data_IF_553880859177
#
_entry.id   IF_553880859177
#
_cell.length_a   1.000
_cell.length_b   1.000
_cell.length_c   1.000
_cell.angle_alpha   90.00
_cell.angle_beta   90.00
_cell.angle_gamma   90.00
#
_symmetry.space_group_name_H-M   'P 1'
#
loop_
_entity.id
_entity.type
_entity.pdbx_description
1 polymer ?
#
# COMPACT_ATOMS: atom_id res chain seq x y z
N UNK A 1 -5.04 -2.65 -6.03
CA UNK A 1 -5.28 -3.15 -7.37
C UNK A 1 -4.13 -4.49 -7.47
N UNK A 2 -4.40 -5.86 -8.01
CA UNK A 2 -3.62 -7.03 -8.09
C UNK A 2 -3.21 -7.37 -9.47
N UNK A 3 -2.33 -7.45 -9.61
CA UNK A 3 -1.40 -7.65 -10.85
C UNK A 3 -1.00 -9.17 -10.81
N UNK A 4 -1.08 -10.68 -11.49
CA UNK A 4 -0.43 -11.64 -11.53
C UNK A 4 0.19 -11.60 -13.05
N UNK A 5 1.26 -13.02 -12.63
CA UNK A 5 1.50 -13.31 -14.30
C UNK A 5 0.11 -14.19 -14.47
N UNK A 6 -0.64 -14.48 -15.72
CA UNK A 6 -1.72 -15.24 -15.80
C UNK A 6 -1.38 -17.12 -15.73
N UNK A 7 -1.69 -17.66 -15.20
CA UNK A 7 -1.56 -19.52 -15.05
C UNK A 7 -2.54 -19.80 -13.96
N UNK A 8 -3.76 -19.62 -13.89
CA UNK A 8 -5.41 -19.79 -12.90
C UNK A 8 -6.80 -20.28 -13.73
N UNK A 9 -6.57 -21.53 -14.10
CA UNK A 9 -8.35 -21.94 -15.04
C UNK A 9 -9.14 -21.86 -13.62
N UNK A 10 -9.16 -22.23 -12.28
CA UNK A 10 -10.07 -22.40 -11.64
C UNK A 10 -10.31 -21.18 -10.04
N UNK A 11 -11.85 -20.61 -10.27
CA UNK A 11 -11.74 -19.69 -9.16
C UNK A 11 -12.12 -20.43 -7.90
N UNK A 12 -11.03 -19.92 -6.80
CA UNK A 12 -11.00 -20.81 -5.74
C UNK A 12 -12.20 -20.39 -4.87
N UNK A 13 -12.73 -21.39 -3.69
CA UNK A 13 -14.34 -21.55 -3.11
C UNK A 13 -13.72 -20.89 -2.45
N UNK A 14 -15.50 -19.96 -1.49
CA UNK A 14 -15.02 -19.18 -0.37
C UNK A 14 -14.93 -20.14 0.56
N UNK A 15 -15.35 -21.26 0.85
CA UNK A 15 -14.89 -22.00 1.69
C UNK A 15 -13.44 -22.29 2.05
N UNK A 16 -12.39 -22.46 0.97
CA UNK A 16 -11.27 -22.37 1.32
C UNK A 16 -10.33 -21.25 2.13
N UNK A 17 -10.94 -20.17 1.52
CA UNK A 17 -10.13 -19.00 1.84
C UNK A 17 -10.69 -19.30 3.35
N UNK A 18 -11.96 -19.20 4.08
CA UNK A 18 -12.55 -19.29 5.37
C UNK A 18 -12.09 -20.29 5.63
N UNK A 19 -11.59 -22.00 5.66
CA UNK A 19 -10.57 -22.66 6.60
C UNK A 19 -9.22 -21.79 6.35
N UNK A 20 -8.92 -21.54 5.35
CA UNK A 20 -7.38 -21.37 5.42
C UNK A 20 -7.25 -19.73 6.57
N UNK A 21 -8.18 -18.69 6.89
CA UNK A 21 -8.39 -17.49 7.77
C UNK A 21 -8.42 -17.83 9.12
N UNK A 22 -9.31 -19.04 9.28
CA UNK A 22 -9.80 -19.50 10.76
C UNK A 22 -8.51 -20.11 10.99
N UNK A 23 -7.72 -21.45 10.69
CA UNK A 23 -6.65 -21.91 10.86
C UNK A 23 -5.49 -20.71 11.32
N UNK A 24 -5.30 -19.89 10.40
CA UNK A 24 -4.65 -18.53 10.99
C UNK A 24 -4.76 -17.74 12.27
N UNK A 25 -5.77 -17.60 12.36
CA UNK A 25 -6.74 -17.07 13.44
C UNK A 25 -6.30 -17.69 14.78
N UNK A 26 -6.62 -19.31 14.44
CA UNK A 26 -6.20 -20.30 15.70
C UNK A 26 -4.50 -19.76 15.69
N UNK A 27 -3.72 -19.75 15.01
CA UNK A 27 -1.89 -19.73 15.33
C UNK A 27 -1.98 -18.09 15.76
N UNK A 28 -2.23 -17.25 15.49
CA UNK A 28 -2.35 -15.77 15.97
C UNK A 28 -3.02 -15.84 17.46
N UNK A 29 -3.71 -16.74 17.72
CA UNK A 29 -4.17 -16.83 19.13
C UNK A 29 -3.35 -17.21 20.04
N UNK A 30 -2.23 -17.96 19.69
CA UNK A 30 -1.11 -18.14 20.81
C UNK A 30 -0.06 -16.97 21.13
N UNK A 31 -0.75 -15.99 20.11
CA UNK A 31 0.60 -15.04 20.07
C UNK A 31 -0.11 -13.97 21.59
N UNK A 32 0.91 -13.52 22.46
CA UNK A 32 0.83 -13.15 24.01
C UNK A 32 0.17 -11.17 24.18
N UNK A 33 0.40 -10.86 22.66
CA UNK A 33 0.27 -9.31 22.87
C UNK A 33 -1.54 -9.26 21.87
N UNK A 34 -2.56 -9.12 22.64
CA UNK A 34 -3.46 -8.75 22.32
C UNK A 34 -4.17 -7.97 21.85
N UNK A 35 -3.53 -6.61 21.73
CA UNK A 35 -3.54 -5.53 20.43
C UNK A 35 -2.91 -5.64 19.32
N UNK A 36 -1.60 -6.32 19.31
CA UNK A 36 -1.20 -6.59 17.89
C UNK A 36 -1.71 -8.02 17.22
N UNK A 37 -2.24 -8.72 17.85
CA UNK A 37 -2.67 -9.89 17.48
C UNK A 37 -4.23 -9.23 17.16
N UNK A 38 -5.49 -8.37 17.30
CA UNK A 38 -6.41 -8.17 16.69
C UNK A 38 -6.22 -7.00 15.87
N UNK A 39 -4.89 -6.30 15.20
CA UNK A 39 -4.10 -5.62 14.37
C UNK A 39 -3.85 -6.54 12.86
N UNK A 40 -3.62 -7.67 13.34
CA UNK A 40 -2.77 -8.52 12.42
C UNK A 40 -4.73 -9.45 11.78
N UNK A 41 -5.23 -9.37 12.77
CA UNK A 41 -6.13 -10.30 12.30
C UNK A 41 -7.31 -9.26 11.41
N UNK A 42 -7.39 -7.81 11.85
CA UNK A 42 -8.05 -6.78 11.00
C UNK A 42 -7.12 -7.13 9.76
N UNK A 43 -6.11 -6.76 9.64
CA UNK A 43 -4.94 -6.97 8.39
C UNK A 43 -5.46 -8.03 7.43
N UNK A 44 -5.81 -9.06 8.14
CA UNK A 44 -6.22 -10.71 7.51
C UNK A 44 -7.26 -10.23 6.96
N UNK A 45 -8.25 -9.37 7.27
CA UNK A 45 -9.54 -9.45 6.58
C UNK A 45 -9.34 -8.41 5.76
N UNK A 46 -8.48 -7.38 5.66
CA UNK A 46 -8.31 -6.52 4.18
C UNK A 46 -7.35 -7.59 3.28
N UNK A 47 -6.94 -8.31 3.63
CA UNK A 47 -6.35 -9.09 2.41
C UNK A 47 -7.21 -9.81 1.79
N UNK A 48 -8.45 -10.95 2.27
CA UNK A 48 -9.11 -11.57 1.79
C UNK A 48 -10.02 -10.62 1.44
N UNK A 49 -10.01 -9.23 1.31
CA UNK A 49 -10.55 -8.71 0.39
C UNK A 49 -9.78 -7.86 -0.68
N UNK A 50 -8.45 -7.93 -0.85
CA UNK A 50 -7.91 -7.34 -1.93
C UNK A 50 -7.16 -8.01 -2.33
N UNK A 51 -6.73 -9.11 -1.95
CA UNK A 51 -5.84 -9.77 -2.79
C UNK A 51 -6.95 -10.87 -3.18
N UNK A 52 -6.13 -11.33 -4.63
CA UNK A 52 -6.61 -12.74 -5.13
C UNK A 52 -6.67 -13.57 -4.74
N UNK A 53 -7.83 -14.42 -4.58
CA UNK A 53 -8.29 -15.28 -3.63
C UNK A 53 -6.66 -16.80 -3.91
N UNK A 54 -6.59 -17.03 -5.31
CA UNK A 54 -5.90 -17.98 -5.10
C UNK A 54 -4.54 -18.23 -4.79
N UNK A 55 -3.81 -16.54 -4.40
CA UNK A 55 -2.41 -16.09 -3.79
C UNK A 55 -2.54 -16.21 -2.63
N UNK A 56 -3.36 -15.82 -1.80
CA UNK A 56 -4.09 -16.02 -0.70
C UNK A 56 -4.01 -17.50 -0.38
N UNK A 57 -4.63 -18.46 -1.39
CA UNK A 57 -4.56 -20.25 -1.09
C UNK A 57 -3.57 -20.73 -1.77
N UNK A 58 -2.52 -20.28 -2.42
CA UNK A 58 -0.93 -20.92 -2.48
C UNK A 58 -0.08 -20.42 -1.39
N UNK A 59 -0.61 -19.78 -0.17
CA UNK A 59 0.52 -19.31 1.15
C UNK A 59 -0.06 -20.09 2.00
N UNK A 60 0.89 -21.14 2.56
CA UNK A 60 0.38 -21.66 3.99
C UNK A 60 -0.05 -20.92 5.32
N UNK A 61 -1.34 -21.38 6.29
CA UNK A 61 -1.57 -20.75 7.18
C UNK A 61 -0.45 -19.83 8.43
N UNK A 62 0.70 -20.78 8.49
CA UNK A 62 2.04 -20.37 8.80
C UNK A 62 2.68 -19.13 8.40
N UNK A 63 2.42 -19.26 7.24
CA UNK A 63 3.38 -18.06 6.64
C UNK A 63 2.55 -16.91 6.83
N UNK A 64 1.10 -16.91 6.65
CA UNK A 64 0.16 -15.64 6.82
C UNK A 64 0.12 -15.37 8.13
N UNK A 65 0.03 -16.03 9.39
CA UNK A 65 0.48 -16.04 10.83
C UNK A 65 1.41 -15.18 10.95
N UNK A 66 2.89 -15.47 10.01
CA UNK A 66 4.31 -15.08 10.52
C UNK A 66 3.93 -14.05 9.99
N UNK A 67 3.51 -13.18 8.91
CA UNK A 67 3.61 -12.29 7.82
C UNK A 67 2.78 -11.35 8.62
N UNK A 68 1.59 -10.57 9.23
CA UNK A 68 0.40 -10.43 9.48
C UNK A 68 1.24 -9.66 10.54
N UNK A 69 1.81 -10.27 11.59
CA UNK A 69 2.45 -9.35 12.58
C UNK A 69 3.45 -8.87 12.11
N UNK A 70 4.11 -8.84 11.61
CA UNK A 70 5.47 -8.07 10.52
C UNK A 70 4.75 -7.28 9.83
N UNK A 71 4.03 -7.34 9.36
CA UNK A 71 3.00 -6.28 8.60
C UNK A 71 2.76 -4.94 9.03
N UNK A 72 1.98 -5.19 10.50
CA UNK A 72 1.52 -4.25 11.76
C UNK A 72 2.93 -3.82 12.02
N UNK A 73 3.87 -4.43 12.65
CA UNK A 73 5.49 -3.84 12.85
C UNK A 73 5.68 -2.50 11.89
N UNK A 74 5.92 -2.98 10.40
CA UNK A 74 6.04 -1.96 9.27
C UNK A 74 5.06 -1.06 9.43
N UNK A 75 3.87 -0.90 9.46
CA UNK A 75 2.57 -0.02 9.54
C UNK A 75 3.45 0.56 10.61
N UNK A 76 3.44 0.38 11.99
CA UNK A 76 3.55 1.20 13.29
C UNK A 76 5.33 1.68 13.02
N UNK A 77 5.92 1.31 12.20
CA UNK A 77 7.30 1.56 12.41
C UNK A 77 7.46 3.02 11.26
N UNK A 78 6.66 3.13 10.50
CA UNK A 78 6.50 3.99 9.21
C UNK A 78 6.44 5.66 9.54
N UNK A 79 5.73 5.64 11.41
CA UNK A 79 5.75 7.41 11.45
C UNK A 79 4.49 7.80 11.01
N UNK A 80 5.24 9.29 10.79
CA UNK A 80 3.43 9.85 9.42
C UNK A 80 4.12 10.16 8.36
N UNK A 81 5.18 9.61 7.25
CA UNK A 81 5.61 9.48 6.43
C UNK A 81 5.77 8.06 5.71
N UNK A 82 6.82 7.97 4.69
CA UNK A 82 6.83 6.42 4.24
C UNK A 82 7.79 5.89 4.50
N UNK A 83 7.11 4.60 4.81
CA UNK A 83 8.15 3.35 5.15
C UNK A 83 8.20 2.42 3.91
N UNK A 84 9.46 1.63 3.86
CA UNK A 84 9.85 0.99 2.79
C UNK A 84 10.26 -0.35 3.79
N UNK A 85 10.34 -1.65 3.23
CA UNK A 85 10.49 -2.15 4.36
C UNK A 85 10.91 -3.74 4.06
N UNK A 86 11.56 -5.11 4.21
CA UNK A 86 11.72 -5.89 3.72
C UNK A 86 11.58 -7.34 4.78
N UNK A 87 10.77 -7.74 4.23
CA UNK A 87 10.22 -9.33 4.64
C UNK A 87 10.84 -10.57 4.24
N UNK A 88 12.14 -10.55 5.01
CA UNK A 88 12.78 -11.93 4.31
C UNK A 88 11.85 -13.74 4.75
N UNK A 89 11.59 -14.39 3.68
CA UNK A 89 11.02 -15.34 3.94
C UNK A 89 11.84 -16.68 4.28
N UNK A 90 12.08 -17.52 4.65
CA UNK A 90 12.46 -18.93 4.96
C UNK A 90 12.28 -19.69 3.53
N UNK A 91 13.59 -19.37 2.81
CA UNK A 91 13.36 -20.52 1.40
C UNK A 91 12.67 -19.88 0.32
N UNK A 92 11.96 -18.53 0.40
CA UNK A 92 11.14 -17.36 -0.17
C UNK A 92 11.46 -16.38 -0.97
N UNK A 93 11.23 -15.66 -1.92
CA UNK A 93 11.34 -14.84 -2.43
C UNK A 93 11.16 -13.34 -0.99
N UNK A 94 11.88 -12.15 -1.05
CA UNK A 94 11.62 -11.41 -0.33
C UNK A 94 10.28 -10.69 -0.78
N UNK A 95 9.35 -10.29 0.37
CA UNK A 95 8.45 -9.49 0.22
C UNK A 95 8.87 -7.92 0.47
N UNK A 96 8.96 -7.02 -0.40
CA UNK A 96 8.79 -5.64 -0.28
C UNK A 96 7.26 -4.92 0.37
N UNK A 97 7.28 -4.31 1.69
CA UNK A 97 6.29 -3.71 2.04
C UNK A 97 6.44 -2.10 1.96
N UNK A 98 5.73 -1.51 1.27
CA UNK A 98 5.61 0.08 1.59
C UNK A 98 4.07 0.37 2.24
N UNK A 99 4.41 1.35 2.96
CA UNK A 99 3.24 1.91 3.78
C UNK A 99 3.31 3.52 3.52
N UNK A 100 2.36 4.27 3.67
CA UNK A 100 2.28 5.59 3.54
C UNK A 100 0.85 6.31 4.08
N UNK A 101 0.62 6.95 3.67
CA UNK A 101 -1.27 7.81 3.86
C UNK A 101 -0.80 7.90 2.47
N UNK A 102 -2.04 7.44 2.38
CA UNK A 102 -3.14 7.35 0.95
C UNK A 102 -2.59 8.30 -0.34
N UNK A 103 -2.48 8.28 -1.32
CA UNK A 103 -2.00 9.22 -2.46
C UNK A 103 -2.25 8.57 -3.53
N UNK A 104 -2.00 9.25 -4.81
CA UNK A 104 -2.22 9.24 -5.83
C UNK A 104 -0.50 8.74 -6.29
N UNK A 105 -0.82 7.91 -7.71
CA UNK A 105 0.73 7.24 -7.86
C UNK A 105 1.81 6.76 -7.42
N UNK A 106 1.34 6.21 -6.01
CA UNK A 106 2.52 5.23 -5.12
C UNK A 106 2.74 4.28 -5.83
N UNK A 107 1.42 3.51 -6.15
CA UNK A 107 2.37 2.29 -7.44
C UNK A 107 2.45 2.42 -8.19
N UNK A 108 2.59 3.41 -9.41
CA UNK A 108 3.16 3.40 -10.57
C UNK A 108 4.50 3.83 -10.21
N UNK A 109 4.75 4.86 -9.14
CA UNK A 109 6.31 5.37 -8.61
C UNK A 109 6.93 4.11 -8.62
N UNK A 110 6.24 2.87 -7.47
CA UNK A 110 7.05 1.79 -7.44
C UNK A 110 7.23 0.76 -8.93
N UNK A 111 6.35 1.26 -9.49
CA UNK A 111 6.58 0.12 -10.96
C UNK A 111 7.50 0.78 -11.84
N UNK A 112 7.91 1.95 -11.71
CA UNK A 112 8.73 3.17 -12.26
C UNK A 112 10.09 2.50 -11.88
N UNK A 113 10.10 2.14 -10.64
CA UNK A 113 11.64 1.92 -9.83
C UNK A 113 11.87 0.47 -10.07
N UNK A 114 10.42 -0.33 -9.83
CA UNK A 114 11.33 -2.21 -10.39
C UNK A 114 11.45 -2.06 -11.91
N UNK A 115 10.56 -1.99 -12.57
CA UNK A 115 11.23 -1.98 -14.20
C UNK A 115 12.14 -0.74 -14.98
N UNK A 116 12.90 -0.27 -13.92
CA UNK A 116 14.39 0.85 -14.44
C UNK A 116 15.11 -0.29 -14.45
N UNK A 117 15.12 -0.82 -13.42
CA UNK A 117 16.08 -1.73 -12.86
C UNK A 117 15.91 -3.46 -13.07
N UNK A 118 14.78 -3.30 -13.97
CA UNK A 118 14.56 -5.09 -14.62
C UNK A 118 14.45 -5.79 -13.69
N UNK A 119 14.00 -5.20 -12.55
CA UNK A 119 13.78 -6.50 -11.38
C UNK A 119 12.00 -7.01 -10.97
N UNK A 120 12.41 -8.80 -11.78
CA UNK A 120 10.81 -9.50 -11.81
C UNK A 120 9.78 -9.51 -10.01
N UNK A 121 8.95 -9.61 -10.04
CA UNK A 121 7.79 -9.80 -9.16
C UNK A 121 7.23 -10.63 -9.48
N UNK A 122 6.40 -11.30 -8.27
CA UNK A 122 5.41 -12.62 -8.30
C UNK A 122 4.07 -11.81 -8.35
N UNK A 123 4.08 -10.96 -7.57
CA UNK A 123 2.77 -10.19 -7.28
C UNK A 123 3.35 -8.63 -6.86
N UNK A 124 1.77 -7.70 -7.07
CA UNK A 124 2.14 -6.69 -6.55
C UNK A 124 0.44 -6.58 -5.49
N UNK A 125 0.01 -6.37 -4.67
CA UNK A 125 -1.15 -5.96 -4.17
C UNK A 125 -0.75 -4.42 -3.80
N UNK A 126 -2.33 -3.77 -3.83
CA UNK A 126 -2.28 -2.22 -2.63
C UNK A 126 -3.48 -2.34 -2.01
N UNK A 127 -3.57 -2.52 -0.95
CA UNK A 127 -5.07 -2.29 -0.38
C UNK A 127 -4.50 -1.03 0.36
N UNK A 128 -5.89 -0.35 -0.09
CA UNK A 128 -5.94 0.93 1.30
C UNK A 128 -7.14 0.77 2.25
N UNK A 129 -7.09 1.80 2.74
CA UNK A 129 -7.85 1.48 4.20
C UNK A 129 -7.90 2.75 4.98
N UNK A 130 -8.60 2.60 6.01
CA UNK A 130 -8.88 3.82 7.04
C UNK A 130 -8.21 3.43 8.06
N UNK A 131 -7.15 3.93 8.94
CA UNK A 131 -6.22 3.83 9.63
C UNK A 131 -6.21 4.63 10.89
N UNK A 132 -6.50 4.43 11.84
CA UNK A 132 -7.07 5.82 13.47
C UNK A 132 -5.82 5.20 13.92
N UNK A 133 -4.58 6.33 14.26
CA UNK A 133 -3.74 6.44 14.55
C UNK A 133 -3.51 7.32 16.21
N UNK A 134 -2.86 6.94 17.24
CA UNK A 134 -2.89 7.92 18.45
C UNK A 134 -0.84 8.54 18.42
N UNK A 135 -0.53 9.18 18.52
CA UNK A 135 0.88 9.53 18.54
C UNK A 135 2.04 8.38 17.71
N UNK A 136 1.82 8.15 16.07
CA UNK A 136 2.25 7.09 15.30
C UNK A 136 1.67 5.62 15.72
N UNK A 137 1.14 5.78 17.15
CA UNK A 137 0.62 4.25 17.42
C UNK A 137 -0.63 4.06 16.86
N UNK A 138 -0.54 2.41 15.79
CA UNK A 138 -1.58 2.18 15.26
C UNK A 138 -2.89 1.88 16.19
N UNK A 139 -4.19 2.30 16.21
CA UNK A 139 -4.67 1.55 17.23
C UNK A 139 -5.97 0.75 16.84
N UNK A 140 -6.39 1.24 14.98
CA UNK A 140 -7.34 0.26 14.55
C UNK A 140 -7.13 0.42 12.85
N UNK A 141 -7.57 -0.89 12.27
CA UNK A 141 -7.55 -0.48 10.98
C UNK A 141 -8.85 -1.36 10.28
N UNK A 142 -8.96 -0.64 8.64
CA UNK A 142 -10.05 -1.19 8.29
C UNK A 142 -11.19 -1.08 8.58
N UNK A 143 -12.32 -1.39 8.59
CA UNK A 143 -13.85 -1.58 9.11
C UNK A 143 -14.13 -0.93 10.51
N UNK A 144 -12.86 -1.23 11.33
CA UNK A 144 -13.02 -0.88 12.84
C UNK A 144 -12.43 0.84 12.84
N UNK A 145 -11.79 1.43 12.00
CA UNK A 145 -11.43 2.76 11.90
C UNK A 145 -12.45 3.50 10.70
N UNK A 146 -13.38 3.16 10.27
CA UNK A 146 -14.27 3.55 8.98
C UNK A 146 -14.13 5.10 8.75
N UNK A 147 -14.10 6.13 9.66
CA UNK A 147 -14.17 7.49 9.39
C UNK A 147 -12.88 8.06 10.16
N UNK A 148 -11.70 6.83 10.30
CA UNK A 148 -9.88 7.27 9.60
C UNK A 148 -9.73 7.50 8.72
N UNK A 149 -8.09 8.68 8.76
CA UNK A 149 -7.63 8.91 7.35
C UNK A 149 -7.44 7.72 6.69
N UNK A 150 -7.02 7.35 5.82
CA UNK A 150 -6.59 6.26 4.85
C UNK A 150 -5.07 6.15 4.55
N UNK A 151 -4.85 4.61 4.69
CA UNK A 151 -3.37 4.57 4.43
C UNK A 151 -2.88 3.44 3.29
N UNK A 152 -2.35 3.45 2.74
CA UNK A 152 -1.78 2.78 1.68
C UNK A 152 -0.83 1.60 2.19
N UNK A 153 -0.98 0.42 2.32
CA UNK A 153 -0.06 -0.67 1.70
C UNK A 153 0.35 -1.06 0.59
N UNK A 154 1.56 -1.22 0.01
CA UNK A 154 1.96 -2.20 -0.91
C UNK A 154 2.67 -2.83 -0.81
N UNK A 155 2.49 -4.39 -1.06
CA UNK A 155 3.23 -5.64 -1.26
C UNK A 155 3.90 -6.18 -2.40
N UNK A 156 4.98 -6.15 -2.64
CA UNK A 156 5.64 -6.50 -3.77
C UNK A 156 6.22 -7.48 -3.44
N UNK A 157 5.97 -9.20 -4.26
CA UNK A 157 7.14 -10.28 -3.46
C UNK A 157 7.62 -10.24 -4.88
N UNK A 158 9.02 -9.66 -4.55
CA UNK A 158 10.25 -9.69 -5.32
C UNK A 158 11.04 -11.12 -6.05
N UNK A 159 10.88 -11.23 -7.32
CA UNK A 159 11.87 -12.60 -7.60
C UNK A 159 13.33 -12.22 -7.93
N UNK A 160 14.14 -11.87 -6.57
CA UNK A 160 15.50 -11.57 -7.02
C UNK A 160 15.85 -12.29 -5.21
N UNK A 161 17.34 -12.16 -5.37
CA UNK A 161 18.04 -12.59 -4.18
C UNK A 161 17.71 -11.32 -2.82
N UNK A 162 17.51 -11.74 -1.11
CA UNK A 162 17.64 -10.98 -0.52
C UNK A 162 18.77 -9.40 -0.45
N UNK A 163 19.53 -9.60 -1.10
CA UNK A 163 20.33 -8.67 -0.87
C UNK A 163 20.52 -7.61 -2.01
N UNK A 164 19.99 -8.39 -3.11
CA UNK A 164 19.19 -7.25 -4.50
C UNK A 164 18.14 -6.36 -3.59
N UNK A 165 17.39 -7.17 -3.47
CA UNK A 165 15.82 -6.61 -2.69
C UNK A 165 16.26 -5.02 -1.68
N UNK A 166 17.67 -5.46 -0.65
CA UNK A 166 17.82 -4.54 -0.02
C UNK A 166 18.13 -2.91 -0.53
N UNK A 167 18.65 -3.33 -1.62
CA UNK A 167 19.36 -2.41 -2.57
C UNK A 167 18.09 -1.16 -3.08
N UNK A 168 17.21 -1.44 -3.49
CA UNK A 168 15.97 -1.52 -3.38
C UNK A 168 15.11 -0.29 -2.39
N UNK A 169 15.09 -0.60 -1.33
CA UNK A 169 14.45 0.28 -0.71
C UNK A 169 14.98 1.63 0.05
N UNK A 170 16.27 1.94 -0.61
CA UNK A 170 16.48 3.92 -0.78
C UNK A 170 15.78 4.02 -2.06
N UNK A 171 16.02 3.99 -2.89
CA UNK A 171 15.32 4.22 -4.12
C UNK A 171 14.06 4.23 -3.97
N UNK A 172 12.83 3.08 -3.55
CA UNK A 172 11.85 3.69 -3.54
C UNK A 172 11.20 4.43 -2.74
N UNK A 173 11.50 4.48 -1.27
CA UNK A 173 11.60 5.31 -0.40
C UNK A 173 11.66 6.73 -0.96
N UNK A 174 12.84 6.84 -1.60
CA UNK A 174 12.78 8.34 -2.35
C UNK A 174 11.69 8.65 -3.03
N UNK A 175 11.53 7.77 -3.88
CA UNK A 175 10.43 7.52 -5.16
C UNK A 175 8.62 8.04 -4.39
N UNK A 176 8.60 6.91 -3.83
CA UNK A 176 7.43 7.23 -2.66
C UNK A 176 6.73 8.57 -2.18
N UNK A 177 8.10 8.75 -1.33
CA UNK A 177 8.05 10.14 -0.46
C UNK A 177 8.34 11.31 -1.89
N UNK A 178 8.92 11.46 -2.66
CA UNK A 178 8.15 12.32 -3.49
C UNK A 178 7.04 12.66 -4.17
N UNK A 179 6.31 11.31 -4.31
CA UNK A 179 4.56 10.88 -4.57
C UNK A 179 3.98 11.33 -3.67
N UNK A 180 4.19 11.43 -2.47
CA UNK A 180 3.38 11.81 -1.34
C UNK A 180 3.69 13.47 -1.17
N UNK A 181 5.07 13.66 -1.22
CA UNK A 181 4.97 15.74 -1.43
C UNK A 181 4.42 16.19 -2.85
N UNK A 182 3.91 15.20 -3.61
CA UNK A 182 3.51 16.24 -4.65
C UNK A 182 1.91 16.60 -4.70
N UNK A 183 1.38 14.95 -3.88
CA UNK A 183 -0.04 15.27 -2.85
C UNK A 183 -0.54 16.30 -2.19
N UNK A 184 1.02 16.17 -1.03
CA UNK A 184 0.70 17.60 0.04
C UNK A 184 0.94 19.16 -0.69
N UNK A 185 1.69 19.03 -1.95
CA UNK A 185 1.16 20.32 -2.28
C UNK A 185 -0.06 20.91 -3.42
N UNK A 186 -0.55 19.70 -3.61
CA UNK A 186 -1.44 19.84 -4.82
C UNK A 186 -2.94 21.01 -4.14
N UNK A 187 -3.19 21.37 -3.10
CA UNK A 187 -3.68 22.14 -2.54
C UNK A 187 -3.15 23.56 -2.61
N UNK A 188 -2.08 23.45 -2.53
CA UNK A 188 -1.40 24.84 -2.60
C UNK A 188 -1.40 25.40 -4.14
N UNK A 189 -0.79 24.31 -5.07
CA UNK A 189 -1.54 24.82 -6.81
C UNK A 189 -2.73 24.87 -6.76
N UNK A 190 -3.64 24.35 -6.32
CA UNK A 190 -5.09 24.42 -6.80
C UNK A 190 -5.53 25.93 -6.30
N UNK A 191 -4.91 26.31 -4.84
CA UNK A 191 -5.25 27.51 -4.30
C UNK A 191 -4.55 28.56 -5.39
N UNK A 192 -3.15 28.47 -6.07
CA UNK A 192 -2.81 29.70 -6.67
C UNK A 192 -3.10 29.22 -8.13
N UNK A 193 -3.85 28.45 -8.73
CA UNK A 193 -4.32 28.04 -9.78
C UNK A 193 -5.73 29.38 -9.86
N UNK A 194 -6.31 28.90 -8.92
CA UNK A 194 -7.73 29.54 -8.41
C UNK A 194 -7.03 31.29 -8.70
N UNK A 195 -6.19 31.64 -7.99
CA UNK A 195 -5.74 32.54 -7.48
C UNK A 195 -5.35 33.66 -9.05
N UNK A 196 -4.87 33.07 -9.60
CA UNK A 196 -4.04 33.47 -11.08
C UNK A 196 -5.52 33.38 -11.84
N UNK A 197 -6.71 32.20 -12.29
CA UNK A 197 -8.05 32.82 -12.78
C UNK A 197 -8.19 33.45 -12.60
N UNK A 198 -8.08 34.09 -11.28
CA UNK A 198 -9.30 35.68 -11.34
C UNK A 198 -8.80 36.55 -12.04
N UNK A 199 -7.00 36.96 -12.01
CA UNK A 199 -6.76 38.03 -12.43
C UNK A 199 -6.51 37.80 -13.72
N UNK A 200 -6.89 36.03 -14.47
CA UNK A 200 -7.19 36.31 -16.21
C UNK A 200 -8.09 36.64 -16.49
N UNK A 201 -8.87 36.08 -15.66
CA UNK A 201 -10.46 36.59 -15.90
C UNK A 201 -10.80 38.40 -16.08
N UNK A 202 -10.32 39.00 -15.34
CA UNK A 202 -10.56 40.15 -15.74
C UNK A 202 -9.72 40.74 -16.74
N UNK A 203 -8.63 40.27 -17.54
CA UNK A 203 -7.69 40.39 -18.78
C UNK A 203 -8.57 39.35 -19.86
N UNK A 204 -9.77 38.74 -19.76
CA UNK A 204 -10.11 38.00 -20.76
C UNK A 204 -9.20 37.09 -21.33
N UNK A 205 -8.75 36.14 -20.48
CA UNK A 205 -7.45 34.95 -21.17
C UNK A 205 -7.60 34.07 -20.04
N UNK A 206 -8.91 33.40 -19.29
CA UNK A 206 -9.08 32.47 -18.43
C UNK A 206 -9.08 30.68 -19.28
N UNK A 207 -9.60 31.06 -20.44
CA UNK A 207 -10.20 29.92 -21.13
C UNK A 207 -8.99 28.40 -20.42
N UNK A 208 -7.68 28.35 -20.93
CA UNK A 208 -6.60 27.90 -20.60
C UNK A 208 -6.34 27.77 -18.95
N UNK A 209 -6.47 28.44 -18.15
CA UNK A 209 -6.32 28.14 -16.66
C UNK A 209 -7.86 27.57 -16.29
N UNK A 210 -8.83 27.84 -17.18
CA UNK A 210 -9.99 26.82 -16.61
C UNK A 210 -10.04 25.53 -17.52
N UNK A 211 -9.44 25.53 -18.18
CA UNK A 211 -9.47 24.25 -18.93
C UNK A 211 -8.38 23.10 -18.49
N UNK A 212 -7.06 23.42 -17.43
CA UNK A 212 -6.29 23.11 -16.12
C UNK A 212 -7.29 22.97 -15.04
N UNK A 213 -8.20 24.05 -14.60
CA UNK A 213 -9.30 23.35 -13.38
C UNK A 213 -9.79 22.41 -13.60
N UNK A 214 -10.51 22.14 -14.97
CA UNK A 214 -11.65 21.11 -15.44
C UNK A 214 -10.93 19.39 -15.02
N UNK A 215 -9.31 19.69 -14.48
CA UNK A 215 -9.20 18.22 -14.62
C UNK A 215 -8.46 17.64 -15.53
N UNK A 216 -8.10 18.56 -16.94
CA UNK A 216 -7.28 18.28 -17.76
C UNK A 216 -5.87 18.21 -17.54
N UNK A 217 -5.31 18.32 -16.53
CA UNK A 217 -3.91 18.68 -15.94
C UNK A 217 -3.75 18.47 -14.93
N UNK A 218 -2.99 17.64 -14.28
CA UNK A 218 -2.49 17.08 -12.67
C UNK A 218 -1.24 18.08 -12.63
N UNK A 219 -1.52 19.12 -11.66
CA UNK A 219 -0.32 20.16 -11.57
C UNK A 219 0.65 18.54 -10.63
N UNK A 220 1.60 18.88 -10.82
CA UNK A 220 2.84 18.19 -10.37
C UNK A 220 3.64 19.33 -9.56
N UNK A 221 4.48 19.36 -8.54
CA UNK A 221 4.75 20.80 -7.62
C UNK A 221 6.37 19.94 -8.02
#
# INVERSE_FOLDING_TARGET
>A
MTVFADTYSDSPSRAELDDLFARVETLLSAASDDRRRSLALDLGQLFRQSIHPTYLLSLSPETLAHWLPQLVDCLESRGTGVGVFLINLEGGHPLLVCSSPDAPFLVDSLLVQLKSREIPFHLICHPSFPALREKNQLLRLGAQAEDAPRESLILAELAVLPEIAAELVPPIHQALSAALAVEHARDDLEQRLAATRSVAEAGGHDDFLQWLADGNFLPFA
#
